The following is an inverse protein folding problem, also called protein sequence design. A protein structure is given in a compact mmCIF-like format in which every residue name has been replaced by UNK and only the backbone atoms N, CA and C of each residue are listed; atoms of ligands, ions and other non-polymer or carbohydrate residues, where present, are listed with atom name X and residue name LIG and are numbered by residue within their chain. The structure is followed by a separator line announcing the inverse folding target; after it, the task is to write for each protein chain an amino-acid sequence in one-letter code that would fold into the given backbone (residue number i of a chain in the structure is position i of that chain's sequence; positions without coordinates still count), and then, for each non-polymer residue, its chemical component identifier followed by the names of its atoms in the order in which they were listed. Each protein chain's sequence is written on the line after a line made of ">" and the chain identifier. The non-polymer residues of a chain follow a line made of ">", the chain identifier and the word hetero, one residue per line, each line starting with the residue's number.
data_IF_894124799557
#
_entry.id   IF_894124799557
#
_cell.length_a   1.000
_cell.length_b   1.000
_cell.length_c   1.000
_cell.angle_alpha   90.00
_cell.angle_beta   90.00
_cell.angle_gamma   90.00
#
_symmetry.space_group_name_H-M   'P 1'
#
loop_
_entity.id
_entity.type
_entity.pdbx_description
1 polymer ?
#
# COMPACT_ATOMS: atom_id res chain seq x y z
N UNK A 1 13.16 14.99 -0.20
CA UNK A 1 13.44 13.60 0.50
C UNK A 1 11.89 13.17 1.19
N UNK A 2 11.12 14.28 1.14
CA UNK A 2 10.07 13.96 2.24
C UNK A 2 8.71 13.17 2.00
N UNK A 3 8.97 12.33 1.06
CA UNK A 3 7.59 12.04 0.03
C UNK A 3 7.32 10.55 -0.07
N UNK A 4 8.59 9.78 0.22
CA UNK A 4 9.01 8.51 0.49
C UNK A 4 8.43 7.30 1.37
N UNK A 5 7.57 6.73 1.02
CA UNK A 5 6.96 5.94 1.86
C UNK A 5 7.79 4.56 2.35
N UNK A 6 8.16 4.48 3.09
CA UNK A 6 9.43 3.49 3.82
C UNK A 6 9.68 4.00 5.39
N UNK A 7 10.47 2.17 5.89
CA UNK A 7 10.39 2.44 7.06
C UNK A 7 11.29 3.38 7.90
N UNK A 8 12.47 4.40 7.10
CA UNK A 8 13.24 5.92 7.93
C UNK A 8 11.95 6.67 7.75
N UNK A 9 10.62 6.44 7.35
CA UNK A 9 9.88 8.04 7.26
C UNK A 9 8.59 7.45 8.09
N UNK A 10 8.51 6.13 8.87
CA UNK A 10 7.43 6.19 9.59
C UNK A 10 7.27 7.09 10.93
N UNK A 11 8.04 8.12 11.26
CA UNK A 11 7.75 9.63 12.20
C UNK A 11 7.07 10.07 11.72
N UNK A 12 6.97 10.25 9.96
CA UNK A 12 6.05 11.32 9.00
C UNK A 12 4.58 10.26 8.90
N UNK A 13 4.61 9.48 8.15
CA UNK A 13 3.52 8.20 8.26
C UNK A 13 3.35 7.13 9.03
N UNK A 14 3.17 7.73 10.63
CA UNK A 14 3.02 6.79 11.65
C UNK A 14 1.71 6.04 11.94
N UNK A 15 0.92 5.65 12.77
CA UNK A 15 -0.35 5.22 13.10
C UNK A 15 -1.32 5.67 13.29
N UNK A 16 -0.87 7.30 13.87
CA UNK A 16 -2.48 8.32 13.50
C UNK A 16 -2.40 9.07 11.98
N UNK A 17 -1.56 8.56 10.73
CA UNK A 17 -1.67 9.20 9.58
C UNK A 17 -2.25 7.79 9.06
N UNK A 18 -1.89 6.39 9.53
CA UNK A 18 -3.01 5.44 8.68
C UNK A 18 -4.16 4.99 9.38
N UNK A 19 -3.83 5.08 10.55
CA UNK A 19 -5.22 5.02 11.26
C UNK A 19 -6.73 5.77 11.00
N UNK A 20 -6.01 7.00 10.51
CA UNK A 20 -7.48 8.03 10.10
C UNK A 20 -7.35 7.96 8.34
N UNK A 21 -6.96 6.87 7.83
CA UNK A 21 -7.33 6.62 6.65
C UNK A 21 -8.40 5.46 6.21
N UNK A 22 -9.35 5.68 5.36
CA UNK A 22 -10.42 5.22 4.73
C UNK A 22 -9.79 3.70 3.70
N UNK A 23 -8.62 4.29 2.69
CA UNK A 23 -8.50 3.10 2.18
C UNK A 23 -7.10 3.75 1.38
N UNK A 24 -6.46 2.78 1.00
CA UNK A 24 -4.62 3.16 0.24
C UNK A 24 -4.93 3.28 -1.44
N UNK A 25 -4.05 3.67 -2.23
CA UNK A 25 -4.65 3.46 -3.46
C UNK A 25 -3.14 3.88 -3.80
N UNK A 26 -2.16 2.42 -4.38
CA UNK A 26 -0.86 2.10 -5.09
C UNK A 26 -0.89 2.86 -6.63
N UNK A 27 -0.13 3.64 -6.72
CA UNK A 27 0.58 4.34 -7.70
C UNK A 27 2.32 3.91 -7.62
N UNK A 28 2.90 2.95 -7.72
CA UNK A 28 4.13 2.56 -7.29
C UNK A 28 4.94 1.92 -8.51
N UNK A 29 5.95 2.31 -8.72
CA UNK A 29 6.95 1.18 -9.62
C UNK A 29 7.83 0.08 -9.37
N UNK A 30 7.90 -0.23 -8.35
CA UNK A 30 8.89 -0.85 -7.17
C UNK A 30 7.99 -1.97 -6.52
N UNK A 31 8.47 -3.33 -6.74
CA UNK A 31 7.97 -4.12 -5.75
C UNK A 31 8.55 -4.07 -4.13
N UNK A 32 9.67 -4.11 -3.82
CA UNK A 32 9.36 -3.69 -2.37
C UNK A 32 8.56 -2.38 -1.84
N UNK A 33 8.41 -1.40 -2.57
CA UNK A 33 7.71 -0.24 -2.01
C UNK A 33 6.07 -0.73 -1.74
N UNK A 34 5.70 -1.60 -2.85
CA UNK A 34 4.38 -2.19 -2.83
C UNK A 34 4.35 -3.55 -1.64
N UNK A 35 5.65 -4.56 -1.46
CA UNK A 35 5.37 -5.07 -0.69
C UNK A 35 5.25 -3.99 1.29
N UNK A 36 5.81 -2.98 1.69
CA UNK A 36 5.88 -2.08 2.51
C UNK A 36 4.26 -1.32 2.71
N UNK A 37 3.88 -0.82 1.78
CA UNK A 37 2.29 -0.24 1.94
C UNK A 37 1.50 -1.35 2.13
N UNK A 38 1.77 -2.90 1.12
CA UNK A 38 0.94 -4.09 1.80
C UNK A 38 0.57 -4.59 3.33
N UNK A 39 2.20 -4.66 3.73
CA UNK A 39 2.03 -4.67 5.09
C UNK A 39 1.21 -3.71 6.21
N UNK A 40 1.69 -2.48 5.94
CA UNK A 40 0.90 -1.71 6.68
C UNK A 40 -0.39 -1.56 6.75
N UNK A 41 -0.88 -1.82 5.42
CA UNK A 41 -2.24 -2.07 4.88
C UNK A 41 -2.75 -2.85 5.52
N UNK A 42 -2.32 -4.46 5.80
CA UNK A 42 -2.85 -5.50 6.44
C UNK A 42 -3.18 -5.25 7.67
N UNK A 43 -1.55 -4.53 8.61
CA UNK A 43 -1.55 -4.50 9.87
C UNK A 43 -2.99 -3.48 10.52
N UNK A 44 -3.27 -2.24 9.93
CA UNK A 44 -4.18 -1.27 10.14
C UNK A 44 -5.59 -1.34 9.76
N UNK A 45 -5.81 -2.99 8.60
CA UNK A 45 -6.71 -2.95 8.31
C UNK A 45 -7.42 -2.26 7.64
N UNK A 46 -6.55 -1.84 6.55
CA UNK A 46 -6.80 -0.76 5.53
C UNK A 46 -7.46 -1.70 4.43
N UNK A 47 -8.12 -0.91 3.26
CA UNK A 47 -8.20 -1.32 2.01
C UNK A 47 -7.06 -0.78 0.86
N UNK A 48 -6.81 -2.14 0.20
CA UNK A 48 -5.97 -1.20 -0.51
C UNK A 48 -6.80 -1.99 -2.29
N UNK A 49 -5.59 -0.76 -3.07
CA UNK A 49 -6.43 -0.64 -4.19
C UNK A 49 -4.75 -0.76 -4.60
N UNK A 50 -3.97 -1.95 -5.14
CA UNK A 50 -3.24 -1.61 -6.11
C UNK A 50 -3.18 -2.37 -7.91
N UNK A 51 -1.94 -1.26 -8.14
CA UNK A 51 -2.20 -1.57 -9.69
C UNK A 51 -0.89 -1.18 -10.48
N UNK A 52 -0.33 -2.16 -12.02
CA UNK A 52 0.49 -1.90 -11.90
C UNK A 52 0.36 -2.07 -13.81
N UNK A 53 1.22 -1.36 -13.92
CA UNK A 53 1.49 -1.83 -15.97
C UNK A 53 3.19 -1.97 -16.36
N UNK A 54 2.81 -2.88 -17.66
CA UNK A 54 4.30 -3.27 -18.56
C UNK A 54 4.03 -3.42 -19.62
N UNK A 55 4.36 -2.38 -20.31
CA UNK A 55 4.45 -1.77 -21.95
C UNK A 55 2.97 -1.55 -21.96
N UNK A 56 2.23 -2.73 -22.77
CA UNK A 56 0.48 -2.46 -23.17
C UNK A 56 -0.26 -3.98 -22.19
N UNK A 57 0.44 -4.37 -21.18
CA UNK A 57 -0.22 -4.81 -20.14
C UNK A 57 -0.66 -4.32 -18.65
N UNK A 58 -1.46 -4.41 -18.73
CA UNK A 58 -1.69 -3.44 -17.39
C UNK A 58 -2.43 -4.36 -15.76
N UNK A 59 -2.75 -4.55 -14.83
CA UNK A 59 -2.88 -5.35 -14.23
C UNK A 59 -3.74 -4.57 -12.73
N UNK A 60 -5.17 -5.23 -11.65
CA UNK A 60 -5.70 -4.45 -10.62
C UNK A 60 -5.48 -5.32 -9.72
N UNK A 61 -5.68 -5.34 -8.85
CA UNK A 61 -5.71 -6.03 -7.57
C UNK A 61 -6.39 -5.16 -6.30
N UNK A 62 -7.67 -6.05 -5.68
CA UNK A 62 -8.10 -5.26 -4.51
C UNK A 62 -7.27 -6.33 -3.43
N UNK A 63 -6.97 -5.33 -2.16
CA UNK A 63 -6.96 -6.39 -0.62
C UNK A 63 -8.09 -5.51 0.03
N UNK A 64 -8.64 -6.65 0.54
CA UNK A 64 -10.03 -6.22 1.28
C UNK A 64 -9.62 -6.55 2.53
N UNK A 65 -10.03 -6.26 3.80
CA UNK A 65 -9.10 -6.30 5.11
C UNK A 65 -10.42 -8.06 5.62
N UNK A 66 -9.74 -8.92 5.95
CA UNK A 66 -10.59 -10.24 5.96
C UNK A 66 -11.19 -10.94 5.15
N UNK A 67 -11.09 -10.49 4.22
CA UNK A 67 -11.85 -10.91 3.30
C UNK A 67 -11.45 -11.34 1.51
N UNK A 68 -10.47 -10.76 1.49
CA UNK A 68 -9.57 -11.39 0.26
C UNK A 68 -8.06 -11.79 0.59
N UNK A 69 -7.15 -12.12 -0.18
CA UNK A 69 -5.86 -12.67 -0.11
C UNK A 69 -4.94 -10.96 -0.05
N UNK A 70 -4.10 -10.65 0.68
CA UNK A 70 -2.74 -9.83 0.61
C UNK A 70 -2.14 -9.65 -0.49
N UNK A 71 -1.55 -8.25 -0.95
CA UNK A 71 -0.49 -8.73 -1.93
C UNK A 71 0.80 -9.54 -2.13
N UNK A 72 1.04 -9.58 -0.87
CA UNK A 72 2.51 -10.46 -1.15
C UNK A 72 1.77 -11.71 -0.63
#
# INVERSE_FOLDING_TARGET
>A
MSGRVCPETEPIFNDEFFGGLHCVLNAIDNVEARRYVDQQCVFFGLPLLESGTLGTKGNVQVVYPHLTESYS
#
